data_IF_397868329424
#
_entry.id   IF_397868329424
#
_cell.length_a   1.000
_cell.length_b   1.000
_cell.length_c   1.000
_cell.angle_alpha   90.00
_cell.angle_beta   90.00
_cell.angle_gamma   90.00
#
_symmetry.space_group_name_H-M   'P 1'
#
loop_
_entity.id
_entity.type
_entity.pdbx_description
1 polymer ?
#
# COMPACT_ATOMS: atom_id res chain seq x y z
N UNK A 1 27.41 -45.55 16.97
CA UNK A 1 25.67 -45.36 17.23
C UNK A 1 25.28 -44.45 15.98
N UNK A 2 24.33 -44.88 15.57
CA UNK A 2 23.34 -43.75 14.18
C UNK A 2 22.55 -42.48 15.22
N UNK A 3 22.94 -41.41 14.66
CA UNK A 3 23.11 -39.94 14.87
C UNK A 3 21.25 -40.65 15.47
N UNK A 4 21.05 -40.20 17.19
CA UNK A 4 19.93 -40.27 17.11
C UNK A 4 19.95 -38.75 18.02
N UNK A 5 18.68 -38.01 17.53
CA UNK A 5 18.59 -36.18 18.08
C UNK A 5 17.58 -36.42 19.56
N UNK A 6 18.62 -36.52 20.57
CA UNK A 6 18.52 -36.68 22.07
C UNK A 6 18.07 -35.39 22.50
N UNK A 7 16.80 -35.23 22.96
CA UNK A 7 16.14 -33.76 23.12
C UNK A 7 15.34 -34.18 24.70
N UNK A 8 14.98 -35.45 24.99
CA UNK A 8 14.00 -35.74 26.40
C UNK A 8 15.40 -36.25 26.98
N UNK A 9 15.70 -35.71 28.46
CA UNK A 9 16.53 -36.07 29.34
C UNK A 9 16.26 -36.61 31.01
N UNK A 10 16.10 -37.42 31.46
CA UNK A 10 15.86 -38.02 32.56
C UNK A 10 16.88 -38.10 33.63
N UNK A 11 16.69 -37.84 34.16
CA UNK A 11 18.02 -38.36 34.95
C UNK A 11 17.66 -38.31 36.49
N UNK A 12 18.24 -39.50 36.79
CA UNK A 12 17.89 -40.30 38.48
C UNK A 12 19.02 -40.14 39.07
N UNK A 13 18.95 -39.00 40.55
CA UNK A 13 19.69 -39.12 41.78
C UNK A 13 19.50 -40.25 42.36
N UNK A 14 20.97 -40.69 43.38
CA UNK A 14 21.05 -41.58 44.16
C UNK A 14 20.08 -40.91 45.60
N UNK A 15 19.03 -41.73 46.26
CA UNK A 15 18.16 -41.84 46.84
C UNK A 15 18.54 -40.94 48.56
N UNK A 16 20.02 -41.04 48.54
CA UNK A 16 21.01 -40.49 49.41
C UNK A 16 21.93 -39.29 49.76
N UNK A 17 21.91 -38.80 48.39
CA UNK A 17 22.96 -37.95 47.85
C UNK A 17 22.16 -36.41 47.24
N UNK A 18 21.45 -36.09 47.55
CA UNK A 18 20.42 -34.75 47.06
C UNK A 18 21.80 -33.92 46.89
N UNK A 19 22.47 -33.13 48.18
CA UNK A 19 23.18 -32.52 48.32
C UNK A 19 24.60 -32.43 46.88
N UNK A 20 25.14 -33.63 46.44
CA UNK A 20 25.76 -33.56 45.68
C UNK A 20 25.00 -33.26 43.88
N UNK A 21 24.21 -33.52 44.07
CA UNK A 21 23.59 -33.58 42.88
C UNK A 21 23.20 -31.68 42.46
N UNK A 22 22.92 -30.69 43.54
CA UNK A 22 22.46 -29.59 43.26
C UNK A 22 24.00 -28.55 42.66
N UNK A 23 23.05 -27.56 41.36
CA UNK A 23 24.27 -27.05 40.71
C UNK A 23 24.39 -27.71 39.57
N UNK A 24 24.15 -28.72 38.89
CA UNK A 24 24.46 -29.81 37.79
C UNK A 24 24.14 -28.69 36.40
N UNK A 25 24.86 -29.22 35.42
CA UNK A 25 24.42 -28.66 34.24
C UNK A 25 24.42 -29.99 33.16
N UNK A 26 23.49 -29.84 32.15
CA UNK A 26 23.89 -30.28 30.91
C UNK A 26 23.92 -29.88 29.71
N UNK A 27 24.98 -30.49 29.00
CA UNK A 27 25.29 -29.87 27.44
C UNK A 27 24.99 -30.99 26.65
N UNK A 28 24.10 -30.47 25.34
CA UNK A 28 23.54 -31.43 23.89
C UNK A 28 25.43 -30.76 23.23
N UNK A 29 26.27 -32.20 22.70
CA UNK A 29 27.36 -31.82 21.94
C UNK A 29 27.23 -33.25 20.61
N UNK A 30 28.02 -32.82 19.65
CA UNK A 30 28.22 -33.75 18.74
C UNK A 30 29.34 -34.72 18.73
N UNK A 31 30.27 -33.99 19.37
CA UNK A 31 31.60 -34.39 19.80
C UNK A 31 31.71 -34.94 21.34
N UNK A 32 32.81 -35.63 21.94
CA UNK A 32 32.95 -35.84 23.67
C UNK A 32 33.31 -34.80 24.37
N UNK A 33 33.45 -33.66 23.82
CA UNK A 33 34.09 -32.25 24.43
C UNK A 33 32.86 -31.56 24.19
N UNK A 34 32.47 -30.89 25.97
CA UNK A 34 31.89 -30.08 26.51
C UNK A 34 31.86 -28.84 26.10
N UNK A 35 33.47 -28.14 25.66
CA UNK A 35 33.07 -26.81 25.42
C UNK A 35 32.61 -26.61 23.97
N UNK A 36 32.19 -27.74 22.97
CA UNK A 36 32.02 -27.84 21.74
C UNK A 36 30.42 -27.94 22.01
N UNK A 37 29.80 -27.88 23.05
CA UNK A 37 28.63 -28.43 23.52
C UNK A 37 27.62 -27.30 23.87
N UNK A 38 26.08 -26.71 23.50
CA UNK A 38 25.33 -26.10 24.14
C UNK A 38 25.17 -26.56 25.48
N UNK A 39 24.69 -25.17 26.23
CA UNK A 39 24.16 -25.69 27.53
C UNK A 39 22.77 -25.95 27.21
N UNK A 40 22.74 -27.14 27.41
CA UNK A 40 20.80 -27.45 27.58
C UNK A 40 19.90 -26.71 28.91
N UNK A 41 20.79 -27.49 29.99
CA UNK A 41 19.82 -26.98 31.15
C UNK A 41 20.90 -26.39 32.52
N UNK A 42 20.68 -26.18 33.32
CA UNK A 42 21.73 -25.37 34.39
C UNK A 42 20.67 -25.36 35.83
N UNK A 43 20.95 -26.31 36.66
CA UNK A 43 20.19 -26.07 37.75
C UNK A 43 20.83 -24.49 38.37
N UNK A 44 19.66 -23.86 38.95
CA UNK A 44 20.63 -22.83 39.73
C UNK A 44 19.10 -22.20 41.08
N UNK A 45 18.32 -23.36 41.03
CA UNK A 45 16.86 -23.09 42.06
C UNK A 45 16.63 -24.30 42.91
N UNK A 46 17.35 -25.55 42.57
CA UNK A 46 16.83 -26.80 43.09
C UNK A 46 17.41 -26.51 44.82
N UNK A 47 16.57 -26.94 46.15
CA UNK A 47 17.25 -27.01 47.08
C UNK A 47 17.09 -28.76 47.36
N UNK A 48 17.73 -29.06 48.32
CA UNK A 48 17.98 -30.40 48.98
C UNK A 48 16.54 -31.17 49.30
N UNK A 49 15.41 -30.32 49.52
CA UNK A 49 13.84 -30.31 49.79
C UNK A 49 13.06 -30.30 48.29
N UNK A 50 13.64 -30.04 47.44
CA UNK A 50 12.54 -28.58 45.86
C UNK A 50 13.44 -29.62 44.75
N UNK A 51 14.26 -30.78 44.79
CA UNK A 51 15.07 -30.98 43.51
C UNK A 51 14.26 -32.40 43.44
N UNK A 52 13.10 -32.56 42.13
CA UNK A 52 12.99 -33.71 41.95
C UNK A 52 13.81 -34.65 41.93
N UNK A 53 12.95 -36.37 42.03
CA UNK A 53 13.77 -37.28 41.52
C UNK A 53 12.78 -38.50 41.03
N UNK A 54 12.99 -38.98 39.68
CA UNK A 54 13.42 -38.22 38.90
C UNK A 54 13.48 -36.52 38.01
N UNK A 55 14.24 -36.15 37.21
CA UNK A 55 14.14 -34.52 37.30
C UNK A 55 14.07 -34.93 35.37
N UNK A 56 13.31 -34.60 34.77
CA UNK A 56 12.88 -34.10 33.63
C UNK A 56 13.07 -32.80 32.95
N UNK A 57 14.25 -32.95 32.08
CA UNK A 57 14.31 -31.86 31.10
C UNK A 57 14.35 -32.24 29.61
N UNK A 58 13.58 -31.32 28.93
CA UNK A 58 13.60 -31.30 27.57
C UNK A 58 14.58 -29.96 27.39
N UNK A 59 15.10 -30.53 26.10
CA UNK A 59 16.42 -29.82 25.27
C UNK A 59 15.78 -29.11 24.03
N UNK A 60 15.82 -28.10 23.79
CA UNK A 60 15.95 -27.79 22.23
C UNK A 60 16.99 -27.75 21.23
N UNK A 61 17.68 -28.79 21.72
CA UNK A 61 18.94 -28.56 21.15
C UNK A 61 19.03 -30.22 20.53
N UNK A 62 19.70 -30.67 18.99
CA UNK A 62 19.94 -32.10 19.68
C UNK A 62 21.53 -32.61 19.53
N UNK A 63 21.93 -33.45 19.04
CA UNK A 63 23.51 -33.74 19.68
C UNK A 63 23.78 -35.22 20.03
N UNK A 64 24.67 -35.81 19.49
CA UNK A 64 25.41 -37.10 19.68
C UNK A 64 25.45 -37.66 20.92
N UNK A 65 25.81 -36.85 21.86
CA UNK A 65 26.25 -36.81 23.32
C UNK A 65 25.20 -35.72 24.46
N UNK A 66 24.89 -36.53 25.43
CA UNK A 66 24.73 -35.91 26.23
C UNK A 66 25.67 -35.88 27.65
N UNK A 67 26.18 -34.27 28.16
CA UNK A 67 27.27 -34.09 28.86
C UNK A 67 26.77 -33.78 30.43
N UNK A 68 26.91 -34.70 31.03
CA UNK A 68 26.31 -34.10 32.84
C UNK A 68 28.06 -33.63 33.27
N UNK A 69 27.65 -32.40 33.66
CA UNK A 69 28.76 -31.31 34.04
C UNK A 69 28.20 -30.74 35.29
N UNK A 70 28.93 -31.40 36.76
CA UNK A 70 28.92 -31.53 37.91
C UNK A 70 30.39 -29.97 38.73
N UNK A 71 30.58 -29.08 38.78
CA UNK A 71 31.68 -27.73 39.09
C UNK A 71 31.08 -27.63 40.34
N UNK A 72 32.51 -27.22 41.31
CA UNK A 72 32.72 -26.83 42.45
C UNK A 72 33.56 -25.40 42.48
N UNK A 73 34.15 -25.01 41.87
CA UNK A 73 35.39 -23.74 41.63
C UNK A 73 35.24 -23.10 42.39
N UNK A 74 34.53 -22.25 42.95
CA UNK A 74 33.77 -21.05 43.55
C UNK A 74 33.47 -21.11 44.84
N UNK A 75 34.37 -20.96 45.88
CA UNK A 75 33.30 -20.77 47.41
C UNK A 75 33.39 -19.72 47.60
N UNK A 76 32.29 -18.72 48.23
CA UNK A 76 31.45 -19.52 49.22
C UNK A 76 30.48 -20.48 48.28
N UNK A 77 30.06 -21.88 48.54
CA UNK A 77 28.58 -22.29 47.57
C UNK A 77 27.23 -22.16 48.55
N UNK A 78 26.64 -22.17 47.84
CA UNK A 78 25.44 -22.20 47.70
C UNK A 78 24.75 -22.79 48.95
N UNK A 79 24.06 -22.81 49.43
CA UNK A 79 23.46 -23.26 50.82
C UNK A 79 22.93 -24.50 50.49
N UNK A 80 23.22 -25.48 51.28
CA UNK A 80 23.21 -26.88 50.71
C UNK A 80 23.99 -27.60 50.36
N UNK A 81 24.72 -27.23 49.11
CA UNK A 81 25.39 -27.83 48.37
C UNK A 81 26.58 -28.74 49.35
N UNK A 82 26.59 -29.77 48.17
CA UNK A 82 27.91 -30.77 48.78
C UNK A 82 28.94 -29.92 48.80
N UNK A 83 30.07 -30.02 49.74
CA UNK A 83 31.61 -29.97 49.43
C UNK A 83 32.51 -29.67 48.25
N UNK A 84 31.97 -31.12 47.88
CA UNK A 84 32.68 -31.94 46.89
C UNK A 84 32.02 -32.26 45.46
N UNK A 85 32.29 -31.68 44.40
CA UNK A 85 31.26 -32.60 43.07
C UNK A 85 31.56 -33.57 43.00
N UNK A 86 30.62 -34.78 43.11
CA UNK A 86 30.50 -35.63 42.97
C UNK A 86 28.98 -35.93 41.78
N UNK A 87 29.62 -37.09 40.71
CA UNK A 87 28.69 -37.51 39.77
C UNK A 87 27.71 -39.00 40.68
N UNK A 88 27.09 -38.27 41.39
CA UNK A 88 26.17 -39.66 41.49
C UNK A 88 24.83 -39.41 41.01
N UNK A 89 24.98 -39.91 40.08
CA UNK A 89 24.17 -40.02 38.83
C UNK A 89 23.81 -41.71 39.46
N UNK A 90 22.00 -42.13 39.40
CA UNK A 90 22.15 -43.78 39.53
C UNK A 90 21.38 -43.96 37.78
N UNK A 91 20.65 -42.96 37.25
CA UNK A 91 20.35 -43.40 35.46
C UNK A 91 20.17 -42.47 34.97
N UNK A 92 20.31 -42.01 33.80
CA UNK A 92 20.02 -41.66 32.64
C UNK A 92 19.60 -41.80 31.46
N UNK A 93 18.04 -41.52 31.55
CA UNK A 93 17.47 -42.01 30.40
C UNK A 93 17.53 -41.03 28.91
N UNK A 94 17.72 -41.23 28.22
CA UNK A 94 17.69 -40.23 26.81
C UNK A 94 16.56 -40.71 25.65
N UNK A 95 15.82 -40.42 25.32
CA UNK A 95 15.05 -40.25 24.39
C UNK A 95 15.18 -39.64 23.10
N UNK A 96 14.82 -40.33 21.80
CA UNK A 96 15.13 -39.57 20.54
C UNK A 96 14.91 -40.48 19.59
N UNK A 97 14.48 -39.98 18.47
CA UNK A 97 14.07 -40.50 17.37
C UNK A 97 15.34 -40.73 16.21
N UNK A 98 15.56 -42.10 15.53
CA UNK A 98 16.15 -41.77 14.27
C UNK A 98 16.28 -40.58 13.35
N UNK A 99 15.33 -40.57 12.97
CA UNK A 99 14.45 -39.80 12.48
C UNK A 99 13.94 -37.80 12.93
N UNK A 100 14.43 -37.04 12.77
CA UNK A 100 13.57 -36.07 13.37
C UNK A 100 12.73 -35.49 12.89
N UNK A 101 12.32 -35.93 11.34
CA UNK A 101 10.89 -35.54 10.89
C UNK A 101 9.71 -36.57 12.17
N UNK A 102 10.02 -37.28 13.42
CA UNK A 102 8.96 -38.58 13.82
C UNK A 102 9.47 -38.09 15.22
N UNK A 103 8.36 -38.45 16.31
CA UNK A 103 8.20 -37.94 17.36
C UNK A 103 7.41 -39.29 18.01
N UNK A 104 6.71 -39.29 19.15
CA UNK A 104 6.25 -40.11 20.05
C UNK A 104 6.79 -41.43 21.01
N UNK A 105 6.59 -41.90 21.43
CA UNK A 105 7.73 -42.99 22.18
C UNK A 105 7.75 -44.16 21.74
N UNK A 106 7.59 -44.64 20.40
CA UNK A 106 8.02 -45.35 19.26
C UNK A 106 8.30 -44.60 18.27
N UNK A 107 8.34 -43.19 18.16
CA UNK A 107 9.25 -42.59 16.63
C UNK A 107 7.72 -42.93 15.51
N UNK A 108 6.47 -43.08 15.93
CA UNK A 108 5.74 -43.24 14.94
C UNK A 108 5.23 -42.47 14.19
N UNK A 109 4.93 -41.04 15.25
CA UNK A 109 4.47 -39.73 14.66
C UNK A 109 5.11 -39.10 14.05
N UNK A 110 4.03 -38.20 12.81
CA UNK A 110 5.37 -37.45 11.94
C UNK A 110 5.10 -36.47 12.36
N UNK A 111 6.30 -35.60 12.91
CA UNK A 111 5.98 -33.72 12.81
C UNK A 111 5.50 -33.58 11.61
N UNK A 112 4.46 -32.37 12.54
CA UNK A 112 3.76 -31.18 12.03
C UNK A 112 4.72 -30.60 10.77
N UNK A 113 3.94 -30.70 9.39
CA UNK A 113 4.36 -30.47 8.00
C UNK A 113 5.60 -29.01 8.14
N UNK A 114 4.68 -28.03 8.48
CA UNK A 114 4.86 -26.72 8.88
C UNK A 114 6.13 -26.24 10.07
N UNK A 115 6.77 -27.17 10.73
CA UNK A 115 7.84 -27.00 11.49
C UNK A 115 8.94 -26.76 11.16
N UNK A 116 9.57 -25.69 11.06
CA UNK A 116 11.02 -25.33 10.64
C UNK A 116 11.96 -26.53 10.47
N UNK A 117 12.62 -27.31 9.63
CA UNK A 117 13.60 -28.21 10.04
C UNK A 117 12.94 -29.31 9.75
N UNK A 118 11.71 -29.66 9.69
CA UNK A 118 10.90 -30.44 10.11
C UNK A 118 11.08 -31.23 11.44
N UNK A 119 11.00 -30.34 12.47
CA UNK A 119 12.00 -30.95 13.70
C UNK A 119 10.68 -30.08 14.66
N UNK A 120 9.94 -31.21 16.05
CA UNK A 120 9.23 -30.99 17.01
C UNK A 120 9.88 -31.44 18.48
N UNK A 121 9.24 -31.52 19.06
CA UNK A 121 9.32 -31.81 20.14
C UNK A 121 8.60 -33.58 20.78
N UNK A 122 9.73 -34.55 20.96
CA UNK A 122 9.72 -35.83 20.77
C UNK A 122 8.72 -36.06 21.52
N UNK A 123 8.03 -35.38 22.82
CA UNK A 123 7.27 -35.84 23.42
C UNK A 123 6.03 -35.36 22.99
N UNK A 124 5.34 -34.21 23.13
CA UNK A 124 4.45 -33.56 22.89
C UNK A 124 4.08 -32.87 20.97
N UNK A 125 5.68 -32.90 20.28
CA UNK A 125 4.95 -32.94 18.68
C UNK A 125 4.96 -31.81 18.72
N UNK A 126 5.62 -30.75 19.87
CA UNK A 126 5.27 -29.47 19.47
C UNK A 126 6.53 -28.45 19.07
N UNK A 127 6.22 -27.77 17.26
CA UNK A 127 7.03 -26.98 16.90
C UNK A 127 8.07 -26.40 17.47
N UNK A 128 9.14 -26.28 17.58
CA UNK A 128 10.87 -25.76 17.88
C UNK A 128 10.59 -23.79 17.16
N UNK A 129 10.10 -23.93 15.81
CA UNK A 129 9.88 -23.08 14.95
C UNK A 129 8.77 -23.35 13.80
N UNK A 130 8.04 -22.41 13.38
CA UNK A 130 7.50 -22.55 11.89
C UNK A 130 7.94 -21.82 10.69
N UNK A 131 7.77 -22.74 9.62
CA UNK A 131 7.86 -21.76 8.77
C UNK A 131 7.41 -20.63 8.31
N UNK A 132 7.62 -19.34 7.53
CA UNK A 132 7.33 -18.41 7.21
C UNK A 132 5.36 -18.63 6.91
N UNK A 133 4.64 -18.03 7.60
CA UNK A 133 3.00 -18.23 7.20
C UNK A 133 2.61 -18.90 7.41
N UNK A 134 3.03 -19.22 8.70
CA UNK A 134 2.13 -20.36 9.99
C UNK A 134 2.71 -19.82 11.58
N UNK A 135 1.64 -20.34 12.02
CA UNK A 135 2.03 -19.84 13.73
C UNK A 135 1.52 -21.22 14.56
N UNK A 136 1.29 -20.91 15.23
CA UNK A 136 0.56 -22.24 16.56
C UNK A 136 1.95 -22.68 16.93
N UNK A 137 1.53 -23.80 18.62
CA UNK A 137 2.86 -24.96 18.72
C UNK A 137 2.92 -26.01 17.53
N UNK A 138 2.27 -26.15 16.66
CA UNK A 138 2.24 -27.10 16.05
C UNK A 138 2.35 -26.86 14.07
N UNK A 139 2.26 -25.20 14.52
CA UNK A 139 2.60 -24.71 12.66
C UNK A 139 1.05 -25.25 12.14
N UNK A 140 0.27 -25.42 12.04
CA UNK A 140 -0.94 -25.80 11.72
C UNK A 140 -2.04 -24.54 10.93
N UNK A 141 -1.80 -22.85 11.71
CA UNK A 141 -2.49 -22.51 11.50
C UNK A 141 -1.98 -21.29 10.66
N UNK A 142 -2.41 -20.82 9.58
CA UNK A 142 -1.68 -19.76 8.76
C UNK A 142 -1.78 -18.19 9.65
N UNK A 143 -0.95 -17.54 8.57
CA UNK A 143 -1.22 -16.02 9.18
C UNK A 143 -2.70 -15.64 8.88
N UNK A 144 -3.23 -15.02 10.21
CA UNK A 144 -4.54 -14.46 9.32
C UNK A 144 -4.52 -12.73 9.86
N UNK A 145 -5.31 -12.05 10.13
CA UNK A 145 -5.67 -10.74 10.42
C UNK A 145 -4.51 -9.56 9.64
N UNK A 146 -4.43 -9.91 8.56
CA UNK A 146 -3.59 -8.91 7.80
C UNK A 146 -2.52 -9.20 7.52
N UNK A 147 -1.70 -10.19 8.40
CA UNK A 147 -0.06 -10.63 8.60
C UNK A 147 0.52 -11.56 7.93
N UNK A 148 1.57 -11.69 7.38
CA UNK A 148 2.58 -13.02 6.81
C UNK A 148 3.67 -12.58 7.64
N UNK A 149 4.81 -13.95 6.90
CA UNK A 149 5.84 -13.82 7.01
C UNK A 149 6.28 -14.44 8.22
N UNK A 150 7.42 -14.70 8.47
CA UNK A 150 7.86 -15.71 9.88
C UNK A 150 7.27 -14.97 11.33
N UNK A 151 6.60 -16.11 11.95
CA UNK A 151 5.96 -15.90 12.87
C UNK A 151 5.09 -14.92 12.70
N UNK A 152 4.63 -14.50 11.71
CA UNK A 152 3.33 -13.78 11.22
C UNK A 152 3.76 -12.35 11.78
N UNK A 153 4.80 -11.88 11.83
CA UNK A 153 5.38 -10.54 12.28
C UNK A 153 5.17 -9.21 11.51
N UNK A 154 4.90 -9.50 10.06
CA UNK A 154 5.00 -8.37 8.90
C UNK A 154 3.07 -8.10 8.99
N UNK A 155 2.72 -7.11 8.28
CA UNK A 155 2.12 -6.71 7.79
C UNK A 155 1.17 -6.44 6.48
N UNK A 156 0.11 -7.07 5.95
CA UNK A 156 0.05 -6.93 4.88
C UNK A 156 -0.34 -5.14 4.28
N UNK A 157 0.03 -5.04 2.82
CA UNK A 157 -0.99 -3.71 2.45
C UNK A 157 -1.40 -3.66 2.01
N UNK A 158 -2.05 -2.44 1.47
CA UNK A 158 -3.68 -2.37 0.73
C UNK A 158 -4.07 -3.11 -0.50
N UNK A 159 -4.41 -5.04 -0.24
CA UNK A 159 -4.38 -5.27 -1.16
C UNK A 159 -6.11 -5.63 -1.92
N UNK A 160 -6.42 -5.26 -3.15
CA UNK A 160 -7.80 -5.42 -3.44
C UNK A 160 -9.13 -5.21 -2.48
N UNK A 161 -10.12 -4.67 -2.55
CA UNK A 161 -11.60 -4.77 -1.28
C UNK A 161 -10.83 -5.47 0.13
N UNK A 162 -9.36 -5.14 0.50
CA UNK A 162 -9.56 -5.65 1.94
C UNK A 162 -9.10 -7.26 1.95
N UNK A 163 -8.87 -7.72 1.22
CA UNK A 163 -8.46 -9.21 1.03
C UNK A 163 -6.99 -9.34 1.82
N UNK A 164 -6.58 -10.53 2.71
CA UNK A 164 -5.70 -11.27 2.93
C UNK A 164 -4.90 -11.19 2.02
N UNK A 165 -3.03 -10.61 2.15
CA UNK A 165 -2.36 -10.85 1.57
C UNK A 165 -1.72 -12.59 1.21
N UNK A 166 -0.82 -12.78 0.65
CA UNK A 166 -0.32 -14.52 0.60
C UNK A 166 0.26 -13.83 1.93
N UNK A 167 -0.34 -15.06 2.61
CA UNK A 167 0.37 -15.30 4.58
C UNK A 167 2.04 -15.63 4.18
N UNK A 168 2.40 -16.29 3.60
CA UNK A 168 3.99 -16.56 3.77
C UNK A 168 4.74 -15.10 2.73
N UNK A 169 4.90 -14.93 1.95
CA UNK A 169 5.35 -13.40 1.46
C UNK A 169 4.62 -12.29 1.17
N UNK A 170 3.75 -12.23 1.36
CA UNK A 170 2.68 -11.33 1.56
C UNK A 170 2.13 -10.24 0.29
N UNK A 171 2.30 -10.85 -0.66
CA UNK A 171 1.60 -10.42 -1.99
C UNK A 171 0.35 -10.39 -2.14
N UNK A 172 -0.63 -9.72 -2.88
CA UNK A 172 -2.30 -9.81 -3.31
C UNK A 172 -2.38 -9.95 -4.80
N UNK A 173 -2.42 -11.14 -4.46
CA UNK A 173 -3.42 -12.14 -6.12
C UNK A 173 -4.03 -11.71 -6.73
N UNK A 174 -4.83 -10.33 -5.98
CA UNK A 174 -5.95 -9.90 -7.09
C UNK A 174 -5.53 -8.34 -7.19
N UNK A 175 -4.19 -8.13 -6.92
CA UNK A 175 -3.77 -6.60 -7.28
C UNK A 175 -4.31 -5.64 -5.97
N UNK A 176 -3.64 -4.65 -6.01
CA UNK A 176 -3.85 -3.18 -4.81
C UNK A 176 -5.00 -2.72 -5.30
N UNK A 177 -5.60 -1.97 -3.78
CA UNK A 177 -6.96 -0.84 -3.58
C UNK A 177 -5.86 0.42 -4.41
N UNK A 178 -6.86 1.52 -4.77
CA UNK A 178 -7.16 2.55 -5.21
C UNK A 178 -5.55 3.51 -4.86
N UNK A 179 -4.94 3.73 -5.60
CA UNK A 179 -3.58 4.78 -5.08
C UNK A 179 -2.23 4.27 -4.26
N UNK A 180 -2.50 2.88 -4.60
CA UNK A 180 -1.41 1.71 -4.14
C UNK A 180 -0.79 1.15 -4.90
N UNK A 181 0.20 0.33 -5.41
CA UNK A 181 0.93 -0.49 -6.28
C UNK A 181 2.17 -1.54 -6.14
N UNK A 182 2.53 -2.30 -6.66
CA UNK A 182 3.45 -3.07 -6.15
C UNK A 182 3.63 -4.85 -5.65
N UNK A 183 3.62 -5.80 -5.95
CA UNK A 183 3.46 -6.74 -5.31
C UNK A 183 2.50 -7.28 -4.31
N UNK A 184 2.81 -6.32 -3.22
CA UNK A 184 2.48 -6.08 -1.60
C UNK A 184 1.72 -5.16 -1.38
N UNK A 185 1.54 -4.51 -2.43
CA UNK A 185 0.50 -2.84 -2.40
C UNK A 185 1.17 -2.19 -0.90
N UNK A 186 2.30 -1.94 -0.77
CA UNK A 186 2.98 -1.17 -0.02
C UNK A 186 3.70 0.26 -0.59
N UNK A 187 3.63 -0.12 -1.57
CA UNK A 187 3.63 1.08 -2.29
C UNK A 187 3.01 2.58 -3.06
N UNK A 188 2.94 3.65 -2.61
CA UNK A 188 1.77 4.74 -3.33
C UNK A 188 2.27 5.02 -4.65
N UNK A 189 1.12 5.51 -5.28
CA UNK A 189 1.11 6.22 -6.95
C UNK A 189 2.54 6.89 -7.01
N UNK A 190 3.14 6.53 -8.03
CA UNK A 190 3.65 7.43 -8.35
C UNK A 190 3.37 8.62 -9.17
N UNK A 191 3.79 9.94 -9.27
CA UNK A 191 3.29 11.19 -9.67
C UNK A 191 3.12 10.52 -11.04
N UNK A 192 1.88 11.14 -12.04
CA UNK A 192 1.34 11.07 -13.11
C UNK A 192 0.60 9.48 -13.14
N UNK A 193 0.55 9.06 -11.96
CA UNK A 193 -0.59 7.22 -12.30
C UNK A 193 -1.53 7.64 -11.14
N UNK A 194 -2.29 7.22 -11.29
CA UNK A 194 -3.74 7.15 -10.31
C UNK A 194 -4.44 6.14 -10.67
N UNK A 195 -4.96 5.51 -9.45
CA UNK A 195 -6.34 4.94 -9.51
C UNK A 195 -6.09 3.17 -9.57
N UNK A 196 -6.43 2.13 -9.40
CA UNK A 196 -5.96 0.76 -9.08
C UNK A 196 -4.85 0.35 -9.79
N UNK A 197 -4.25 -0.31 -8.64
CA UNK A 197 -2.46 -0.75 -9.24
C UNK A 197 -1.56 0.49 -9.95
N UNK A 198 -2.58 1.90 -9.70
CA UNK A 198 -1.41 2.92 -10.61
C UNK A 198 -1.63 2.49 -11.97
N UNK A 199 -2.38 1.72 -12.63
CA UNK A 199 -2.41 1.55 -13.85
C UNK A 199 -3.12 2.78 -14.80
N UNK A 200 -3.76 3.88 -14.06
CA UNK A 200 -4.36 4.91 -15.13
C UNK A 200 -3.67 6.29 -14.83
N UNK A 201 -3.43 6.97 -16.20
CA UNK A 201 -2.41 8.17 -16.07
C UNK A 201 -3.11 9.48 -16.09
N UNK A 202 -2.61 10.43 -15.24
CA UNK A 202 -3.14 11.41 -14.93
C UNK A 202 -3.41 12.40 -16.59
N UNK A 203 -4.16 13.07 -16.35
CA UNK A 203 -4.35 14.12 -17.62
C UNK A 203 -3.53 15.43 -18.03
N UNK A 204 -2.99 14.87 -19.09
CA UNK A 204 -1.98 15.85 -20.03
C UNK A 204 -2.23 17.19 -19.70
N UNK A 205 -3.74 17.69 -19.41
CA UNK A 205 -4.65 18.95 -19.34
C UNK A 205 -4.49 19.36 -18.08
N UNK A 206 -3.92 18.50 -16.89
CA UNK A 206 -3.92 19.26 -15.87
C UNK A 206 -2.83 20.34 -15.59
N UNK A 207 -3.35 21.29 -15.01
CA UNK A 207 -2.30 22.57 -14.92
C UNK A 207 -1.09 22.56 -14.90
N UNK A 208 -1.05 21.75 -13.73
CA UNK A 208 0.12 20.93 -13.14
C UNK A 208 0.63 19.91 -13.91
N UNK A 209 1.38 19.84 -15.07
CA UNK A 209 1.40 18.43 -15.77
C UNK A 209 1.97 17.07 -14.38
N UNK A 210 1.15 16.23 -14.77
CA UNK A 210 1.37 15.02 -13.96
C UNK A 210 1.02 14.75 -12.61
N UNK A 211 0.27 15.99 -11.79
CA UNK A 211 0.20 16.07 -10.94
C UNK A 211 -1.54 15.91 -10.49
N UNK A 212 -1.78 14.84 -10.26
CA UNK A 212 -3.19 14.33 -9.89
C UNK A 212 -3.21 13.86 -8.66
N UNK A 213 -4.22 14.37 -8.08
CA UNK A 213 -4.90 12.86 -6.66
C UNK A 213 -4.90 11.64 -7.34
N UNK A 214 -3.70 10.72 -6.37
CA UNK A 214 -3.50 8.88 -6.89
C UNK A 214 -4.71 8.39 -6.93
N UNK A 215 -5.69 8.56 -6.28
CA UNK A 215 -6.80 7.72 -5.67
C UNK A 215 -8.21 8.10 -6.41
N UNK A 216 -8.37 9.62 -7.22
CA UNK A 216 -9.29 9.77 -7.92
C UNK A 216 -8.93 10.42 -8.90
N UNK A 217 -7.58 10.59 -9.67
CA UNK A 217 -7.05 11.18 -10.70
C UNK A 217 -7.77 13.11 -10.86
N UNK A 218 -7.87 13.66 -9.82
CA UNK A 218 -8.21 14.72 -10.05
C UNK A 218 -7.36 15.48 -9.90
N UNK A 219 -6.86 16.80 -10.62
CA UNK A 219 -5.77 17.40 -11.58
C UNK A 219 -5.90 18.36 -10.37
N UNK A 220 -4.40 18.47 -9.69
CA UNK A 220 -4.29 19.23 -8.49
C UNK A 220 -3.99 20.82 -9.08
N UNK A 221 -4.46 21.98 -9.12
CA UNK A 221 -4.12 23.21 -9.38
C UNK A 221 -5.55 23.31 -10.40
N UNK A 222 -6.28 22.62 -10.76
CA UNK A 222 -7.27 22.83 -11.48
C UNK A 222 -6.61 22.36 -13.42
N UNK A 223 -7.64 22.74 -14.38
CA UNK A 223 -7.11 22.67 -15.54
C UNK A 223 -6.52 23.70 -16.58
N UNK A 224 -5.70 22.98 -17.51
CA UNK A 224 -5.42 24.01 -18.58
C UNK A 224 -6.39 24.72 -18.89
N UNK A 225 -6.11 25.87 -20.12
CA UNK A 225 -6.96 26.40 -20.58
C UNK A 225 -7.72 25.56 -21.61
N UNK A 226 -9.15 25.51 -21.79
CA UNK A 226 -10.16 24.51 -22.75
C UNK A 226 -10.46 23.16 -22.41
N UNK A 227 -9.90 23.00 -21.24
CA UNK A 227 -10.35 22.01 -20.22
C UNK A 227 -11.26 21.77 -18.74
N UNK A 228 -11.96 21.28 -18.94
CA UNK A 228 -12.83 21.39 -17.62
C UNK A 228 -13.21 19.90 -16.77
N UNK A 229 -13.80 19.98 -15.82
CA UNK A 229 -13.89 18.89 -14.91
C UNK A 229 -12.59 18.37 -13.72
N UNK A 230 -12.66 17.32 -13.09
CA UNK A 230 -12.49 16.85 -11.84
C UNK A 230 -10.74 16.62 -13.36
N UNK A 231 -10.73 15.81 -13.66
CA UNK A 231 -9.68 15.02 -14.52
C UNK A 231 -9.34 15.90 -16.05
N UNK A 232 -9.93 17.31 -15.87
CA UNK A 232 -9.41 17.72 -17.06
C UNK A 232 -9.46 17.39 -18.25
N UNK A 233 -10.38 16.16 -18.50
CA UNK A 233 -10.59 14.96 -19.68
C UNK A 233 -11.91 15.92 -20.77
N UNK A 234 -12.38 16.95 -20.37
CA UNK A 234 -13.58 17.42 -21.00
C UNK A 234 -13.09 18.50 -21.47
N UNK A 235 -13.11 19.04 -22.75
CA UNK A 235 -13.37 19.89 -23.22
C UNK A 235 -14.55 21.37 -22.90
N UNK A 236 -14.09 22.46 -23.01
CA UNK A 236 -14.93 23.76 -22.50
C UNK A 236 -16.35 23.63 -23.69
N UNK A 237 -17.49 23.67 -23.31
CA UNK A 237 -18.92 23.90 -23.81
C UNK A 237 -20.37 24.85 -23.52
N UNK A 238 -20.81 25.14 -24.09
CA UNK A 238 -22.14 25.57 -23.70
C UNK A 238 -21.59 26.94 -23.17
N UNK A 239 -20.70 28.01 -24.45
CA UNK A 239 -20.86 28.96 -24.52
C UNK A 239 -19.49 29.18 -23.49
N UNK A 240 -18.90 28.74 -23.08
CA UNK A 240 -17.43 28.97 -22.12
C UNK A 240 -15.97 28.45 -22.86
N UNK A 241 -14.97 28.82 -22.18
CA UNK A 241 -13.32 28.82 -23.02
C UNK A 241 -12.46 29.74 -21.27
N UNK A 242 -11.41 29.46 -21.68
CA UNK A 242 -10.34 29.53 -20.88
C UNK A 242 -10.07 28.56 -20.25
N UNK A 243 -9.18 29.00 -18.88
CA UNK A 243 -8.35 27.76 -17.69
C UNK A 243 -9.86 27.78 -17.34
N UNK A 244 -10.03 26.19 -16.99
CA UNK A 244 -10.94 25.50 -15.99
C UNK A 244 -12.48 26.16 -16.52
N UNK A 245 -12.75 26.57 -18.09
CA UNK A 245 -13.84 27.25 -18.71
C UNK A 245 -14.65 28.36 -18.28
N UNK A 246 -14.04 29.16 -17.10
CA UNK A 246 -14.36 30.35 -16.67
C UNK A 246 -14.76 31.63 -17.10
N UNK A 247 -14.69 31.51 -18.20
CA UNK A 247 -14.86 32.79 -19.33
C UNK A 247 -16.09 32.43 -20.13
N UNK A 248 -16.49 33.39 -20.68
CA UNK A 248 -17.98 33.26 -21.45
C UNK A 248 -17.93 33.63 -23.22
N UNK A 249 -18.27 33.04 -23.84
CA UNK A 249 -18.01 33.26 -25.29
C UNK A 249 -18.99 34.35 -25.26
N UNK A 250 -18.14 35.47 -26.39
CA UNK A 250 -19.30 36.81 -27.25
C UNK A 250 -20.10 36.13 -27.99
N UNK A 251 -20.74 37.13 -28.69
CA UNK A 251 -22.40 36.87 -29.92
C UNK A 251 -21.46 35.84 -30.99
N UNK A 252 -20.57 35.01 -31.09
CA UNK A 252 -20.37 34.08 -32.12
C UNK A 252 -21.52 34.06 -33.17
N UNK A 253 -21.56 33.82 -34.67
CA UNK A 253 -22.74 33.76 -35.00
C UNK A 253 -23.73 32.52 -34.76
N UNK A 254 -24.63 32.77 -35.01
CA UNK A 254 -25.38 31.96 -34.43
C UNK A 254 -25.61 31.25 -33.51
N UNK A 255 -24.70 31.53 -32.33
CA UNK A 255 -24.92 31.99 -30.93
C UNK A 255 -23.63 30.24 -30.75
N UNK A 256 -23.06 30.33 -31.83
CA UNK A 256 -22.14 28.93 -31.80
C UNK A 256 -20.93 29.11 -31.15
N UNK A 257 -20.79 27.70 -30.43
CA UNK A 257 -19.14 27.74 -29.60
C UNK A 257 -17.65 28.63 -29.90
N UNK A 258 -17.39 29.23 -29.29
CA UNK A 258 -16.42 29.72 -29.34
C UNK A 258 -15.19 28.53 -29.11
N UNK A 259 -14.09 29.02 -29.87
CA UNK A 259 -13.04 27.81 -29.44
C UNK A 259 -12.45 27.96 -28.07
N UNK A 260 -12.85 26.97 -27.77
CA UNK A 260 -12.16 26.74 -26.13
C UNK A 260 -10.99 27.14 -25.35
N UNK A 261 -10.14 27.55 -25.80
CA UNK A 261 -9.01 27.82 -25.88
C UNK A 261 -8.53 29.42 -24.99
N UNK A 262 -9.14 30.48 -26.33
CA UNK A 262 -9.13 31.42 -26.42
C UNK A 262 -10.26 32.57 -26.70
N UNK A 263 -11.42 31.79 -26.84
CA UNK A 263 -12.73 32.45 -27.35
C UNK A 263 -12.94 33.03 -28.52
N UNK A 264 -11.98 32.85 -29.44
CA UNK A 264 -12.64 33.36 -31.08
C UNK A 264 -13.48 32.51 -31.53
N UNK A 265 -14.71 33.03 -32.10
CA UNK A 265 -15.67 32.65 -32.62
C UNK A 265 -15.01 32.01 -34.27
N UNK A 266 -14.93 30.57 -34.95
CA UNK A 266 -14.56 30.53 -36.05
C UNK A 266 -15.32 30.90 -37.17
N UNK A 267 -16.81 31.25 -37.30
CA UNK A 267 -17.03 31.84 -38.42
C UNK A 267 -17.84 33.46 -38.27
N UNK A 268 -17.22 34.15 -37.58
CA UNK A 268 -17.37 35.67 -37.31
C UNK A 268 -18.02 35.71 -35.75
N UNK A 269 -18.67 37.47 -36.25
CA UNK A 269 -19.68 37.57 -35.57
C UNK A 269 -21.15 37.42 -35.43
N UNK A 270 -21.96 37.65 -34.97
CA UNK A 270 -23.26 37.63 -35.05
C UNK A 270 -23.59 39.66 -35.13
N UNK A 271 -24.52 39.86 -36.01
CA UNK A 271 -24.91 41.49 -36.39
C UNK A 271 -25.06 42.09 -34.64
N UNK A 272 -24.20 43.29 -34.80
CA UNK A 272 -23.76 44.26 -33.79
C UNK A 272 -22.81 43.82 -33.16
N UNK A 273 -21.93 43.28 -33.55
CA UNK A 273 -20.69 42.93 -32.58
C UNK A 273 -19.48 42.49 -33.85
N UNK A 274 -17.99 43.15 -33.26
CA UNK A 274 -17.00 42.60 -33.94
C UNK A 274 -15.86 42.13 -33.08
N UNK A 275 -14.78 42.15 -33.65
CA UNK A 275 -13.34 41.23 -33.26
C UNK A 275 -13.27 40.02 -32.88
N UNK A 276 -12.16 39.29 -32.34
CA UNK A 276 -11.92 37.63 -32.93
C UNK A 276 -12.73 36.96 -31.60
N UNK A 277 -13.32 37.94 -30.81
CA UNK A 277 -13.83 36.94 -29.44
C UNK A 277 -15.67 37.84 -29.47
N UNK A 278 -16.15 38.40 -30.32
CA UNK A 278 -17.71 38.86 -30.58
C UNK A 278 -17.99 39.69 -28.99
N UNK A 279 -16.58 40.53 -28.46
CA UNK A 279 -17.28 40.71 -27.17
C UNK A 279 -17.50 42.60 -27.34
N UNK A 280 -16.88 43.04 -28.60
CA UNK A 280 -17.55 44.12 -28.92
C UNK A 280 -18.00 44.59 -29.71
N UNK A 281 -19.22 45.07 -29.11
CA UNK A 281 -20.28 45.97 -29.89
C UNK A 281 -19.89 46.48 -31.39
N UNK A 282 -21.15 46.90 -32.17
CA UNK A 282 -20.16 48.08 -33.69
C UNK A 282 -19.70 49.58 -33.08
N UNK A 283 -18.79 50.00 -33.33
CA UNK A 283 -18.80 51.50 -33.35
C UNK A 283 -20.15 51.95 -34.48
N UNK A 284 -20.16 53.33 -33.74
CA UNK A 284 -21.31 54.43 -33.85
C UNK A 284 -21.26 54.72 -35.90
N UNK A 285 -22.11 53.71 -36.49
CA UNK A 285 -22.08 54.36 -37.93
C UNK A 285 -21.93 53.00 -38.57
N UNK A 286 -21.77 51.87 -37.84
CA UNK A 286 -21.54 50.30 -38.43
C UNK A 286 -22.42 49.31 -38.28
N UNK A 287 -22.71 48.79 -38.93
CA UNK A 287 -23.91 47.75 -38.56
C UNK A 287 -23.50 46.78 -39.12
N UNK A 288 -24.46 45.37 -38.93
CA UNK A 288 -24.64 44.26 -39.63
C UNK A 288 -23.38 43.10 -39.21
N UNK A 289 -22.92 41.97 -39.48
CA UNK A 289 -22.06 40.93 -38.94
C UNK A 289 -20.86 41.53 -39.45
N UNK A 290 -19.86 41.47 -38.07
CA UNK A 290 -18.88 41.85 -37.91
C UNK A 290 -18.70 43.25 -38.24
N UNK A 291 -19.68 43.98 -37.88
CA UNK A 291 -20.07 45.40 -38.50
C UNK A 291 -19.24 45.99 -39.64
N UNK A 292 -19.25 45.00 -40.79
CA UNK A 292 -18.58 45.59 -41.93
C UNK A 292 -19.66 46.40 -42.92
N UNK A 293 -20.67 46.40 -42.60
CA UNK A 293 -21.67 47.75 -42.96
C UNK A 293 -21.72 49.15 -42.22
N UNK A 294 -21.49 49.90 -43.44
CA UNK A 294 -21.92 51.32 -43.31
C UNK A 294 -23.49 51.86 -42.91
N UNK A 295 -23.74 52.67 -42.07
CA UNK A 295 -25.30 53.21 -42.29
C UNK A 295 -25.06 54.53 -42.99
N UNK A 296 -26.57 54.52 -43.34
CA UNK A 296 -26.74 55.39 -44.49
C UNK A 296 -26.29 56.71 -43.65
N UNK A 297 -25.65 57.73 -44.69
CA UNK A 297 -25.88 59.51 -44.87
C UNK A 297 -27.20 60.06 -44.87
N UNK A 298 -28.56 59.30 -45.38
CA UNK A 298 -29.84 59.80 -45.34
C UNK A 298 -30.25 59.52 -44.28
N UNK A 299 -29.60 58.79 -43.08
CA UNK A 299 -30.22 59.02 -41.89
C UNK A 299 -30.92 60.07 -41.30
N UNK A 300 -31.71 60.20 -40.28
CA UNK A 300 -32.30 61.66 -39.59
C UNK A 300 -31.26 62.31 -39.27
N UNK A 301 -30.68 61.87 -38.20
CA UNK A 301 -29.10 61.86 -38.03
C UNK A 301 -28.14 61.35 -38.76
N UNK A 302 -27.51 61.63 -39.62
CA UNK A 302 -26.32 61.20 -40.90
C UNK A 302 -25.69 60.05 -40.06
N UNK A 303 -25.79 58.96 -41.11
CA UNK A 303 -24.40 57.84 -40.07
C UNK A 303 -24.67 57.19 -38.88
N UNK A 304 -26.10 57.77 -38.53
CA UNK A 304 -25.95 56.95 -36.92
C UNK A 304 -27.91 55.78 -37.44
N UNK A 305 -27.37 54.62 -37.20
CA UNK A 305 -28.60 53.79 -37.05
C UNK A 305 -28.70 52.42 -36.05
N UNK A 306 -29.48 51.59 -35.85
CA UNK A 306 -29.47 50.78 -34.96
C UNK A 306 -28.07 49.25 -36.17
N UNK A 307 -26.96 48.88 -34.84
CA UNK A 307 -26.31 47.85 -35.07
C UNK A 307 -26.38 46.16 -35.13
N UNK A 308 -27.65 46.21 -35.35
CA UNK A 308 -27.79 44.58 -35.47
C UNK A 308 -28.55 44.74 -36.83
N UNK A 309 -29.63 45.47 -37.10
CA UNK A 309 -30.52 45.96 -38.03
C UNK A 309 -30.18 47.10 -39.22
N UNK A 310 -29.28 47.51 -38.99
CA UNK A 310 -29.31 48.84 -39.95
C UNK A 310 -30.09 50.19 -40.18
N UNK A 311 -31.04 49.97 -39.48
CA UNK A 311 -32.32 50.95 -39.38
C UNK A 311 -32.20 52.28 -38.56
N UNK A 312 -32.15 53.09 -39.58
CA UNK A 312 -31.92 54.76 -38.89
C UNK A 312 -32.84 55.06 -38.20
N UNK A 313 -32.77 55.36 -36.54
CA UNK A 313 -33.48 55.88 -35.41
C UNK A 313 -33.79 57.18 -36.26
N UNK A 314 -35.16 57.64 -35.85
CA UNK A 314 -35.59 58.52 -36.11
C UNK A 314 -36.27 58.56 -37.51
N UNK A 315 -36.26 58.02 -38.63
CA UNK A 315 -36.42 57.79 -39.53
C UNK A 315 -35.67 58.24 -41.10
N UNK A 316 -35.89 59.09 -42.04
CA UNK A 316 -34.67 59.30 -42.93
C UNK A 316 -34.92 60.80 -43.84
N UNK A 317 -33.79 61.15 -44.27
CA UNK A 317 -34.10 62.67 -44.72
C UNK A 317 -35.14 62.86 -45.54
N UNK A 318 -35.18 63.71 -46.03
CA UNK A 318 -36.40 64.08 -47.09
C UNK A 318 -35.56 63.69 -48.30
N UNK A 319 -36.77 62.70 -49.40
CA UNK A 319 -36.25 62.16 -50.57
C UNK A 319 -35.89 60.99 -50.30
N UNK A 320 -36.04 60.36 -49.35
CA UNK A 320 -35.03 58.71 -48.76
C UNK A 320 -36.37 57.79 -48.10
N UNK A 321 -36.23 57.14 -48.74
CA UNK A 321 -37.20 56.46 -47.61
C UNK A 321 -36.95 54.64 -47.59
N UNK A 322 -37.80 53.43 -46.98
CA UNK A 322 -36.84 52.28 -46.39
C UNK A 322 -36.36 52.34 -45.12
N UNK A 323 -36.55 51.34 -43.82
CA UNK A 323 -35.83 51.65 -42.82
C UNK A 323 -34.34 51.68 -42.80
N UNK A 324 -33.77 52.00 -43.48
CA UNK A 324 -32.42 51.67 -43.79
C UNK A 324 -31.90 52.93 -44.52
N UNK A 325 -32.79 54.15 -45.17
CA UNK A 325 -33.14 54.93 -45.78
C UNK A 325 -31.74 55.13 -46.92
N UNK A 326 -31.92 53.85 -47.71
CA UNK A 326 -30.84 53.67 -49.14
C UNK A 326 -31.89 53.81 -50.08
N UNK A 327 -33.24 54.61 -50.36
CA UNK A 327 -33.74 54.42 -51.56
C UNK A 327 -34.30 55.50 -51.36
N UNK A 328 -33.89 56.49 -53.02
CA UNK A 328 -34.44 57.60 -53.08
C UNK A 328 -35.70 57.77 -53.49
N UNK A 329 -36.64 58.68 -53.40
CA UNK A 329 -38.11 59.03 -53.80
C UNK A 329 -37.94 59.70 -55.41
N UNK A 330 -38.26 58.67 -56.14
CA UNK A 330 -38.02 59.52 -57.59
C UNK A 330 -38.67 60.89 -57.13
N UNK A 331 -37.70 61.75 -57.91
CA UNK A 331 -38.65 63.30 -58.25
C UNK A 331 -38.33 63.42 -59.82
#
# INVERSE_FOLDING_TARGET
>A
MPNQDLSHIIVHAGDYKTKSFLGFSLYISNTTVKEDGVLCFKDTNYTITTIPNPINITCPYHGRYVIYYNNRTHHPFPDGYSKFAYTDLCEVEVFGCLSPEFYGENCSLSCPRNCQEGHCDIVEGNCLGCLPGYRSFTCDEECEQFTYGLGCNQTCGNCSKGEQCNHVNGSCLNGCDVGVYGDKCDSECLDGKHGQNCEEHCSQHCMISGKCDRVTGHCIGGCQAGWKNAQCDQKCSGGMFGQNCNQSCGKCFNNEQCHHINGSCLNGCDSGYRETNCTEECAVGLYGRNCERLCSANCREPGVCEMDTGHCKGGCQTGWTQPKCDSGMYV
#
